data_IF_863932838877
#
_entry.id   IF_863932838877
#
_cell.length_a   1.000
_cell.length_b   1.000
_cell.length_c   1.000
_cell.angle_alpha   90.00
_cell.angle_beta   90.00
_cell.angle_gamma   90.00
#
_symmetry.space_group_name_H-M   'P 1'
#
loop_
_entity.id
_entity.type
_entity.pdbx_description
1 polymer ?
#
# COMPACT_ATOMS: atom_id res chain seq x y z
N UNK A 1 46.06 40.31 35.46
CA UNK A 1 46.27 41.12 34.52
C UNK A 1 47.64 40.90 33.14
N UNK A 2 47.18 40.65 32.68
CA UNK A 2 48.42 40.08 31.06
C UNK A 2 48.13 38.57 31.15
N UNK A 3 48.13 38.13 29.94
CA UNK A 3 48.42 37.92 28.61
C UNK A 3 49.52 36.90 28.39
N UNK A 4 49.65 35.71 27.36
CA UNK A 4 48.72 35.37 26.64
C UNK A 4 49.67 34.14 25.99
N UNK A 5 48.71 33.15 24.69
CA UNK A 5 49.61 32.73 23.90
C UNK A 5 48.49 31.87 23.15
N UNK A 6 47.99 32.12 22.12
CA UNK A 6 47.08 31.62 21.04
C UNK A 6 47.66 30.54 20.15
N UNK A 7 47.44 29.71 19.77
CA UNK A 7 47.83 28.64 18.55
C UNK A 7 45.77 28.48 18.04
N UNK A 8 46.16 29.37 16.94
CA UNK A 8 44.89 29.45 15.98
C UNK A 8 45.56 28.03 14.71
N UNK A 9 44.87 26.63 14.38
CA UNK A 9 44.80 25.94 13.48
C UNK A 9 43.62 26.40 12.41
N UNK A 10 43.75 27.04 11.44
CA UNK A 10 43.02 27.41 10.05
C UNK A 10 43.45 25.49 9.71
N UNK A 11 42.24 25.08 8.84
CA UNK A 11 42.45 24.11 7.95
C UNK A 11 41.23 24.55 7.28
N UNK A 12 40.75 24.16 6.17
CA UNK A 12 39.60 24.97 4.84
C UNK A 12 38.37 24.73 4.86
N UNK A 13 37.17 25.48 4.53
CA UNK A 13 36.68 25.02 3.45
C UNK A 13 36.76 24.66 2.00
N UNK A 14 36.71 23.46 1.84
CA UNK A 14 36.56 23.11 0.35
C UNK A 14 35.38 22.04 -0.09
N UNK A 15 34.34 23.50 -0.84
CA UNK A 15 33.50 22.74 -1.88
C UNK A 15 33.97 22.01 -2.69
N UNK A 16 32.90 20.35 -3.12
CA UNK A 16 33.08 20.01 -4.21
C UNK A 16 31.59 19.43 -4.21
N UNK A 17 31.32 19.60 -5.11
CA UNK A 17 30.17 19.47 -6.05
C UNK A 17 30.67 18.57 -6.71
N UNK A 18 29.38 17.17 -7.18
CA UNK A 18 29.43 16.11 -8.46
C UNK A 18 30.63 15.20 -8.03
N UNK A 19 30.75 14.01 -8.92
CA UNK A 19 29.01 13.33 -9.69
C UNK A 19 30.09 11.60 -10.00
N UNK A 20 28.92 10.63 -9.44
CA UNK A 20 28.93 9.60 -10.27
C UNK A 20 27.85 8.04 -9.79
N UNK A 21 26.78 9.05 -9.79
CA UNK A 21 25.76 8.04 -9.45
C UNK A 21 25.49 7.10 -11.03
N UNK A 22 25.82 6.18 -10.69
CA UNK A 22 25.56 4.85 -11.03
C UNK A 22 24.22 4.10 -10.85
N UNK A 23 23.25 4.90 -11.20
CA UNK A 23 22.14 3.86 -10.94
C UNK A 23 21.55 2.88 -12.45
N UNK A 24 21.87 1.50 -12.15
CA UNK A 24 21.37 0.59 -13.04
C UNK A 24 19.45 1.59 -13.77
N UNK A 25 19.28 1.91 -15.06
CA UNK A 25 18.69 1.84 -15.30
C UNK A 25 18.11 0.69 -15.88
N UNK A 26 16.96 -0.14 -15.16
CA UNK A 26 16.57 -1.10 -15.91
C UNK A 26 15.23 -0.45 -16.29
N UNK A 27 15.53 -0.43 -17.81
CA UNK A 27 14.20 -0.30 -18.43
C UNK A 27 13.12 -1.28 -18.38
N UNK A 28 12.21 -1.12 -17.46
CA UNK A 28 11.43 -1.70 -17.44
C UNK A 28 9.78 -1.52 -18.78
N UNK A 29 9.36 -1.87 -19.31
CA UNK A 29 8.42 -1.72 -20.14
C UNK A 29 7.62 -2.84 -19.29
N UNK A 30 6.96 -2.61 -18.32
CA UNK A 30 5.29 -3.31 -18.27
C UNK A 30 4.12 -2.17 -18.45
N UNK A 31 3.27 -3.03 -19.27
CA UNK A 31 2.04 -2.54 -19.93
C UNK A 31 1.40 -2.20 -18.44
N UNK A 32 1.48 -0.19 -18.22
CA UNK A 32 0.99 0.13 -17.31
C UNK A 32 -0.61 0.55 -17.22
N UNK A 33 -1.63 -0.14 -16.61
CA UNK A 33 -2.91 0.87 -16.26
C UNK A 33 -2.42 2.23 -16.11
N UNK A 34 -3.25 3.20 -16.55
CA UNK A 34 -2.85 4.39 -16.33
C UNK A 34 -2.42 4.83 -14.79
N UNK A 35 -0.91 4.74 -14.48
CA UNK A 35 -0.61 5.47 -13.42
C UNK A 35 -1.33 6.87 -12.79
N UNK A 36 -2.16 6.84 -12.07
CA UNK A 36 -2.96 8.02 -11.69
C UNK A 36 -1.70 8.95 -10.64
N UNK A 37 -0.91 9.32 -11.52
CA UNK A 37 -0.39 10.48 -10.91
C UNK A 37 -0.78 11.71 -10.44
N UNK A 38 -2.08 12.30 -10.95
CA UNK A 38 -2.65 13.16 -10.52
C UNK A 38 -3.09 12.99 -8.88
N UNK A 39 -3.04 11.22 -8.56
CA UNK A 39 -3.71 11.32 -6.72
C UNK A 39 -2.34 11.72 -6.28
N UNK A 40 -1.28 11.41 -6.46
CA UNK A 40 0.06 11.51 -5.98
C UNK A 40 0.11 13.14 -5.51
N UNK A 41 0.27 13.82 -6.52
CA UNK A 41 0.79 15.44 -6.42
C UNK A 41 -0.53 16.22 -6.20
N UNK A 42 -1.90 15.43 -5.77
CA UNK A 42 -3.71 15.94 -5.77
C UNK A 42 -3.02 17.04 -4.14
N UNK A 43 -2.70 17.61 -3.86
CA UNK A 43 -2.98 18.84 -2.83
C UNK A 43 -4.35 18.48 -1.30
N UNK A 44 -5.56 18.46 -2.47
CA UNK A 44 -6.25 17.90 -1.57
C UNK A 44 -7.25 16.99 -2.72
N UNK A 45 -7.96 16.65 -1.86
CA UNK A 45 -9.13 15.45 -2.56
C UNK A 45 -10.58 16.01 -1.92
N UNK A 46 -11.32 15.79 -3.06
CA UNK A 46 -12.76 15.55 -2.48
C UNK A 46 -13.51 14.56 -2.01
N UNK A 47 -14.11 14.09 -1.01
CA UNK A 47 -14.79 12.50 -0.79
C UNK A 47 -16.30 12.92 -0.53
N UNK A 48 -17.10 11.94 -1.89
CA UNK A 48 -18.53 12.48 -1.83
C UNK A 48 -18.97 11.05 -1.05
N UNK A 49 -19.98 11.43 -0.39
CA UNK A 49 -20.81 10.43 0.61
C UNK A 49 -21.60 10.01 -0.67
N UNK A 50 -22.28 8.43 -0.49
CA UNK A 50 -23.20 7.59 -1.14
C UNK A 50 -24.22 8.32 -1.09
N UNK A 51 -25.01 8.53 -2.76
CA UNK A 51 -26.22 9.72 -2.65
C UNK A 51 -27.42 9.06 -1.85
N UNK A 52 -28.11 9.32 -0.82
CA UNK A 52 -28.96 8.96 -0.05
C UNK A 52 -30.26 8.60 -1.54
N UNK A 53 -31.04 7.57 -1.11
CA UNK A 53 -32.20 7.60 -2.07
C UNK A 53 -33.12 8.38 -2.29
N UNK A 54 -33.35 9.81 -1.45
CA UNK A 54 -33.94 10.89 -1.74
C UNK A 54 -33.45 11.81 -2.04
N UNK A 55 -32.19 11.77 -3.14
CA UNK A 55 -32.05 12.49 -3.64
C UNK A 55 -31.00 13.85 -3.54
N UNK A 56 -30.70 13.88 -2.32
CA UNK A 56 -30.59 14.96 -1.45
C UNK A 56 -28.79 14.69 -1.48
N UNK A 57 -27.97 15.20 -2.19
CA UNK A 57 -26.72 15.09 -2.07
C UNK A 57 -26.10 15.84 -0.83
N UNK A 58 -25.84 15.11 0.14
CA UNK A 58 -24.45 15.18 1.25
C UNK A 58 -23.57 16.35 0.29
N UNK A 59 -23.37 17.59 1.43
CA UNK A 59 -21.44 17.98 0.82
C UNK A 59 -20.82 17.04 1.20
N UNK A 60 -19.75 17.23 0.35
CA UNK A 60 -18.36 15.63 0.16
C UNK A 60 -17.47 16.67 1.32
N UNK A 61 -16.51 15.89 1.77
CA UNK A 61 -15.96 16.22 2.89
C UNK A 61 -14.75 16.53 2.02
N UNK A 62 -13.63 17.01 2.82
CA UNK A 62 -11.88 18.06 1.94
C UNK A 62 -10.93 16.92 2.78
N UNK A 63 -10.41 15.97 2.26
CA UNK A 63 -9.13 15.89 2.32
C UNK A 63 -8.15 16.48 2.07
N UNK A 64 -6.77 16.66 3.23
CA UNK A 64 -6.06 17.74 2.76
C UNK A 64 -4.62 16.69 2.84
N UNK A 65 -4.02 16.68 1.63
CA UNK A 65 -1.86 16.33 1.81
C UNK A 65 -1.54 16.45 2.86
N UNK A 66 -0.85 15.78 3.92
CA UNK A 66 0.20 16.13 5.30
C UNK A 66 1.61 15.68 4.43
N UNK A 67 1.66 14.69 4.14
CA UNK A 67 3.40 14.23 3.90
C UNK A 67 3.20 14.53 2.25
N UNK A 68 4.38 14.76 1.59
CA UNK A 68 4.83 14.16 0.59
C UNK A 68 5.23 13.26 -0.34
N UNK A 69 4.39 12.72 -0.93
CA UNK A 69 4.94 11.31 -1.63
C UNK A 69 6.11 11.06 -1.25
N UNK A 70 6.34 10.08 -0.93
CA UNK A 70 7.95 9.06 -0.78
C UNK A 70 8.79 9.50 -1.99
N UNK A 71 9.67 9.16 -1.28
CA UNK A 71 11.17 9.50 -2.43
C UNK A 71 11.16 8.58 -3.71
N UNK A 72 10.65 7.77 -3.91
CA UNK A 72 10.00 7.09 -5.19
C UNK A 72 8.94 7.36 -5.94
N UNK A 73 8.44 8.25 -5.41
CA UNK A 73 7.09 9.05 -6.34
C UNK A 73 7.47 10.09 -7.18
N UNK A 74 8.78 10.67 -6.44
CA UNK A 74 9.69 12.26 -7.34
C UNK A 74 9.70 11.78 -9.07
N UNK A 75 9.70 10.44 -9.39
CA UNK A 75 10.23 10.25 -10.39
C UNK A 75 8.49 10.58 -11.42
N UNK A 76 7.49 10.68 -11.07
CA UNK A 76 6.21 11.26 -11.57
C UNK A 76 6.16 12.82 -11.56
N UNK A 77 5.94 13.13 -13.01
CA UNK A 77 5.85 14.71 -13.58
C UNK A 77 4.79 15.09 -12.57
N UNK A 78 4.96 16.28 -11.48
CA UNK A 78 3.46 16.60 -11.57
C UNK A 78 2.49 17.12 -12.65
N UNK A 79 1.35 16.71 -12.53
CA UNK A 79 0.32 17.35 -13.34
C UNK A 79 0.09 18.75 -13.25
N UNK A 80 -0.09 19.00 -14.50
CA UNK A 80 0.45 20.65 -15.11
C UNK A 80 -1.08 20.84 -14.83
N UNK A 81 -1.82 21.02 -13.60
CA UNK A 81 -2.62 21.18 -13.05
C UNK A 81 -2.65 23.41 -12.90
N UNK A 82 -4.01 23.96 -13.48
CA UNK A 82 -3.64 25.26 -13.48
C UNK A 82 -4.12 25.54 -11.70
N UNK A 83 -3.26 26.75 -11.21
CA UNK A 83 -4.17 27.06 -9.57
C UNK A 83 -5.54 26.90 -9.73
N UNK A 84 -5.90 27.16 -8.54
CA UNK A 84 -7.41 26.83 -8.82
C UNK A 84 -8.34 25.50 -9.34
N UNK A 85 -7.75 24.88 -9.65
CA UNK A 85 -8.41 23.45 -10.21
C UNK A 85 -8.96 22.94 -9.01
N UNK A 86 -10.17 22.19 -9.15
CA UNK A 86 -11.22 22.13 -8.22
C UNK A 86 -10.58 20.56 -7.75
N UNK A 87 -10.45 20.26 -6.46
CA UNK A 87 -9.69 18.62 -6.11
C UNK A 87 -10.85 17.49 -7.13
N UNK A 88 -9.84 16.56 -6.98
CA UNK A 88 -10.87 15.26 -7.58
C UNK A 88 -11.72 14.33 -6.73
N UNK A 89 -12.59 14.32 -7.19
CA UNK A 89 -13.98 14.17 -5.93
C UNK A 89 -13.99 12.12 -6.04
N UNK A 90 -13.63 11.30 -4.94
CA UNK A 90 -13.60 10.57 -4.85
C UNK A 90 -15.50 10.08 -4.71
N UNK A 91 -15.66 9.30 -5.04
CA UNK A 91 -16.95 8.45 -5.03
C UNK A 91 -17.38 7.42 -3.74
N UNK A 92 -17.75 7.63 -2.57
CA UNK A 92 -17.56 6.64 -1.53
C UNK A 92 -18.69 5.28 -1.89
N UNK A 93 -18.24 4.15 -1.82
CA UNK A 93 -18.91 2.90 -2.25
C UNK A 93 -20.44 2.58 -0.77
N UNK A 94 -21.72 2.73 -1.29
CA UNK A 94 -22.58 2.56 -0.61
C UNK A 94 -22.10 1.31 0.15
N UNK A 95 -20.96 0.40 -0.37
CA UNK A 95 -21.23 -0.97 0.94
C UNK A 95 -20.50 -0.57 2.18
N UNK A 96 -20.97 -1.21 3.27
CA UNK A 96 -20.74 -1.34 4.69
C UNK A 96 -18.86 -1.18 4.93
N UNK A 97 -18.80 -0.13 5.72
CA UNK A 97 -17.26 0.17 5.80
C UNK A 97 -16.46 -1.49 6.68
N UNK A 98 -15.47 -1.64 6.26
CA UNK A 98 -14.86 -2.82 7.14
C UNK A 98 -13.70 -2.18 7.95
N UNK A 99 -14.04 -2.62 9.28
CA UNK A 99 -13.76 -2.26 10.68
C UNK A 99 -11.92 -3.14 10.63
N UNK A 100 -11.25 -2.03 10.59
CA UNK A 100 -9.59 -2.64 10.93
C UNK A 100 -9.79 -2.35 12.49
N UNK A 101 -8.28 -3.24 13.24
CA UNK A 101 -8.18 -2.88 14.73
C UNK A 101 -7.71 -1.14 14.97
N UNK A 102 -7.29 -0.77 14.19
CA UNK A 102 -6.65 0.98 14.39
C UNK A 102 -7.62 1.96 13.36
N UNK A 103 -8.68 1.69 12.68
CA UNK A 103 -8.69 1.85 11.38
C UNK A 103 -10.16 1.65 10.89
N UNK A 104 -10.87 2.12 10.02
CA UNK A 104 -12.05 2.09 9.69
C UNK A 104 -11.73 2.27 7.98
N UNK A 105 -12.29 1.28 6.96
CA UNK A 105 -11.70 1.33 5.57
C UNK A 105 -13.00 1.58 4.60
N UNK A 106 -13.20 2.43 3.91
CA UNK A 106 -13.98 3.03 3.21
C UNK A 106 -13.44 2.79 1.83
N UNK A 107 -14.52 1.94 0.95
CA UNK A 107 -14.31 2.22 -0.55
C UNK A 107 -14.52 3.22 -1.56
N UNK A 108 -13.46 3.15 -2.34
CA UNK A 108 -14.26 4.86 -2.98
C UNK A 108 -14.03 4.72 -4.43
N UNK A 109 -14.36 5.09 -5.55
CA UNK A 109 -14.12 5.30 -6.93
C UNK A 109 -13.71 6.06 -7.15
N UNK A 110 -12.68 6.72 -8.08
CA UNK A 110 -12.08 7.84 -8.73
C UNK A 110 -12.55 8.06 -9.83
N UNK A 111 -12.59 9.55 -9.89
CA UNK A 111 -13.13 10.27 -11.12
C UNK A 111 -12.42 9.67 -12.65
N UNK A 112 -11.75 8.89 -12.56
CA UNK A 112 -11.34 8.10 -13.63
C UNK A 112 -11.49 6.74 -13.21
N UNK A 113 -12.26 6.57 -12.29
CA UNK A 113 -12.80 4.66 -12.42
C UNK A 113 -11.48 4.37 -12.01
N UNK A 114 -10.44 4.37 -11.07
CA UNK A 114 -9.88 3.34 -10.34
C UNK A 114 -10.42 3.50 -8.69
N UNK A 115 -10.29 1.83 -8.62
CA UNK A 115 -11.21 1.47 -7.20
C UNK A 115 -9.71 2.01 -5.67
N UNK A 116 -10.43 2.62 -4.99
CA UNK A 116 -9.30 2.78 -3.80
C UNK A 116 -9.93 2.72 -2.73
N UNK A 117 -9.61 2.29 -1.78
CA UNK A 117 -10.02 2.45 -0.22
C UNK A 117 -9.39 3.62 0.74
N UNK A 118 -10.11 4.09 1.25
CA UNK A 118 -9.75 5.05 2.27
C UNK A 118 -9.51 4.48 3.82
N UNK A 119 -8.61 4.11 3.91
CA UNK A 119 -8.35 3.61 5.59
C UNK A 119 -8.01 5.31 6.31
N UNK A 120 -9.28 5.36 7.46
CA UNK A 120 -9.89 6.40 8.29
C UNK A 120 -8.81 5.93 9.60
N UNK A 121 -8.18 6.50 9.99
CA UNK A 121 -7.43 5.93 11.57
C UNK A 121 -8.43 6.60 12.72
N UNK A 122 -8.44 5.67 13.68
CA UNK A 122 -8.69 5.45 14.88
C UNK A 122 -7.30 5.93 16.04
N UNK A 123 -6.11 5.66 15.47
CA UNK A 123 -4.98 5.63 15.76
C UNK A 123 -3.39 6.17 15.02
N UNK A 124 -3.20 7.27 15.57
CA UNK A 124 -2.86 8.17 14.22
C UNK A 124 -1.19 7.73 14.42
N UNK A 125 -0.76 7.17 15.55
CA UNK A 125 0.92 6.90 15.54
C UNK A 125 0.80 5.62 15.05
N UNK A 126 -0.48 4.74 14.96
CA UNK A 126 -0.16 3.28 14.19
C UNK A 126 -0.32 3.74 12.98
N UNK A 127 -1.19 4.32 12.65
CA UNK A 127 -1.10 4.74 11.11
C UNK A 127 -0.12 5.31 10.37
N UNK A 128 0.53 5.64 11.00
CA UNK A 128 1.46 6.49 10.38
C UNK A 128 2.89 5.38 10.53
N UNK A 129 3.01 5.12 11.46
CA UNK A 129 3.56 3.77 11.31
C UNK A 129 3.84 2.80 10.66
N UNK A 130 2.44 2.18 9.92
CA UNK A 130 2.38 1.58 8.97
C UNK A 130 2.58 2.04 7.38
N UNK A 131 1.98 3.20 7.47
CA UNK A 131 2.40 4.03 6.11
C UNK A 131 4.00 4.32 5.61
N UNK A 132 4.97 4.41 7.00
CA UNK A 132 6.29 4.95 6.50
C UNK A 132 6.92 3.77 6.88
N UNK A 133 6.38 2.54 7.83
CA UNK A 133 7.22 1.06 7.36
C UNK A 133 6.77 0.63 6.71
N UNK A 134 5.80 0.66 5.95
CA UNK A 134 5.07 -0.65 5.25
C UNK A 134 5.52 0.09 3.48
N UNK A 135 5.20 1.26 3.21
CA UNK A 135 4.48 1.86 1.93
C UNK A 135 5.91 2.75 1.80
N UNK A 136 6.78 3.64 2.54
CA UNK A 136 7.36 4.36 2.65
C UNK A 136 8.92 3.43 2.26
N UNK A 137 9.27 2.91 3.46
CA UNK A 137 10.53 2.00 3.62
C UNK A 137 10.46 0.75 2.61
N UNK A 138 9.50 -0.30 2.67
CA UNK A 138 9.87 -1.45 2.14
C UNK A 138 10.07 -1.24 0.52
N UNK A 139 11.54 -2.21 0.20
CA UNK A 139 11.91 -1.87 -1.17
C UNK A 139 10.35 -1.90 -2.41
N UNK A 140 10.23 -1.01 -3.22
CA UNK A 140 9.33 -1.20 -4.05
C UNK A 140 9.74 -2.10 -4.96
N UNK A 141 8.48 -3.03 -5.39
CA UNK A 141 8.64 -3.57 -6.22
C UNK A 141 8.22 -5.71 -5.83
N UNK A 142 7.60 -6.24 -6.60
CA UNK A 142 7.29 -7.70 -6.28
C UNK A 142 6.79 -8.40 -5.48
N UNK A 143 6.37 -7.17 -4.24
CA UNK A 143 5.66 -7.60 -3.21
C UNK A 143 4.54 -7.36 -3.13
N UNK A 144 3.23 -8.37 -2.95
CA UNK A 144 2.11 -8.30 -2.97
C UNK A 144 1.63 -7.65 -1.81
N UNK A 145 1.53 -5.87 -1.95
CA UNK A 145 1.14 -4.84 -0.99
C UNK A 145 0.20 -4.44 -1.85
N UNK A 146 -0.49 -3.50 -1.24
CA UNK A 146 -1.41 -2.56 -2.07
C UNK A 146 -0.54 -1.13 -2.63
N UNK A 147 -0.76 -0.47 -3.67
CA UNK A 147 -0.67 0.48 -4.16
C UNK A 147 -0.67 1.55 -3.06
N UNK A 148 0.14 2.60 -2.24
CA UNK A 148 -0.16 3.58 -1.87
C UNK A 148 0.06 4.59 -2.48
N UNK A 149 -0.87 5.76 -2.03
CA UNK A 149 -1.30 7.08 -3.04
C UNK A 149 -0.49 8.36 -1.85
N UNK A 150 -0.82 8.38 -0.52
CA UNK A 150 -0.74 9.17 0.25
C UNK A 150 -1.20 9.09 1.74
N UNK A 151 -1.19 10.17 2.77
CA UNK A 151 -1.71 10.32 3.54
C UNK A 151 -2.33 11.61 3.39
N UNK A 152 -3.50 11.50 4.12
CA UNK A 152 -4.67 12.81 4.27
C UNK A 152 -4.93 13.31 4.97
N UNK A 153 -5.01 14.51 5.63
CA UNK A 153 -6.12 14.60 7.10
C UNK A 153 -7.26 15.37 6.39
N UNK A 154 -7.95 15.00 7.40
CA UNK A 154 -9.78 15.05 7.17
C UNK A 154 -10.85 14.19 8.01
N UNK A 155 -11.94 13.91 7.17
CA UNK A 155 -12.91 13.45 7.80
C UNK A 155 -13.21 12.68 6.37
N UNK A 156 -13.95 11.34 6.55
CA UNK A 156 -14.54 10.53 5.27
C UNK A 156 -15.90 11.11 5.41
N UNK A 157 -16.91 10.67 6.87
CA UNK A 157 -17.98 11.32 7.09
C UNK A 157 -18.16 11.87 7.61
N UNK A 158 -19.28 12.40 7.60
CA UNK A 158 -19.49 13.68 8.20
C UNK A 158 -19.57 13.78 9.83
N UNK A 159 -20.18 12.80 10.36
CA UNK A 159 -20.04 12.36 11.74
C UNK A 159 -18.64 12.19 12.72
N UNK A 160 -17.49 12.09 11.38
CA UNK A 160 -16.00 11.45 12.30
C UNK A 160 -15.35 13.25 12.42
N UNK A 161 -15.05 12.54 13.53
CA UNK A 161 -13.70 13.72 13.69
C UNK A 161 -12.62 13.72 13.10
N UNK A 162 -11.53 15.05 12.86
CA UNK A 162 -10.95 15.16 11.78
C UNK A 162 -9.48 14.07 12.20
N UNK A 163 -9.05 13.22 11.54
CA UNK A 163 -7.96 12.37 12.03
C UNK A 163 -7.38 12.10 10.26
N UNK A 164 -6.04 11.07 10.27
CA UNK A 164 -5.32 11.08 9.08
C UNK A 164 -6.10 9.76 8.34
N UNK A 165 -6.00 9.92 6.98
CA UNK A 165 -6.63 9.13 6.23
C UNK A 165 -5.75 8.55 4.93
N UNK A 166 -5.60 7.10 5.41
CA UNK A 166 -4.10 6.39 4.13
C UNK A 166 -5.03 6.27 2.84
N UNK A 167 -4.86 6.29 2.01
CA UNK A 167 -5.48 6.46 0.46
C UNK A 167 -4.50 5.42 -0.45
N UNK A 168 -5.24 4.13 -0.46
CA UNK A 168 -4.46 3.34 -1.30
C UNK A 168 -5.46 1.99 -2.37
N UNK A 169 -4.89 1.41 -3.27
CA UNK A 169 -5.28 0.46 -4.00
C UNK A 169 -6.71 -0.09 -3.41
N UNK A 170 -7.69 -0.23 -4.07
CA UNK A 170 -8.60 -1.54 -3.74
C UNK A 170 -8.51 -2.39 -4.07
N UNK A 171 -7.67 -3.81 -3.72
CA UNK A 171 -7.15 -4.81 -3.85
C UNK A 171 -8.24 -5.71 -4.02
N UNK A 172 -9.29 -5.91 -3.66
CA UNK A 172 -10.62 -6.37 -3.80
C UNK A 172 -11.23 -6.97 -2.86
N UNK A 173 -11.88 -8.56 -2.94
CA UNK A 173 -12.53 -8.80 -1.89
C UNK A 173 -11.62 -9.62 -0.47
N UNK A 174 -11.53 -10.25 0.88
CA UNK A 174 -11.40 -11.15 1.47
C UNK A 174 -11.39 -12.45 0.78
N UNK A 175 -10.46 -13.41 0.97
CA UNK A 175 -10.49 -14.85 -0.01
C UNK A 175 -11.75 -15.41 1.28
N UNK A 176 -12.64 -16.10 0.55
CA UNK A 176 -13.93 -16.63 0.52
C UNK A 176 -13.64 -18.25 1.30
N UNK A 177 -14.00 -18.54 2.26
CA UNK A 177 -13.28 -19.73 3.34
C UNK A 177 -11.23 -19.48 3.50
N UNK A 178 -11.01 -18.11 3.78
CA UNK A 178 -9.77 -17.79 3.83
C UNK A 178 -8.50 -19.18 3.06
N UNK A 179 -7.44 -19.18 3.85
CA UNK A 179 -6.39 -19.97 3.49
C UNK A 179 -6.85 -21.64 3.16
N UNK A 180 -8.42 -22.10 3.01
CA UNK A 180 -8.32 -23.32 2.46
C UNK A 180 -9.17 -23.24 1.32
N UNK A 181 -9.81 -22.19 0.95
CA UNK A 181 -9.50 -21.73 -1.02
C UNK A 181 -8.71 -21.08 -1.44
N UNK A 182 -7.17 -21.63 -0.93
CA UNK A 182 -6.31 -21.14 -1.48
C UNK A 182 -5.44 -22.32 -2.54
N UNK A 183 -4.95 -22.49 -3.57
CA UNK A 183 -4.56 -23.69 -4.30
C UNK A 183 -2.50 -23.48 -3.24
N UNK A 184 -2.13 -25.03 -2.98
CA UNK A 184 -0.73 -24.72 -3.07
C UNK A 184 -0.09 -24.04 -3.39
N UNK A 185 -0.14 -23.84 -4.59
CA UNK A 185 0.99 -22.61 -5.35
C UNK A 185 0.68 -21.35 -4.83
N UNK A 186 -0.64 -21.06 -4.83
CA UNK A 186 -1.10 -19.61 -3.93
C UNK A 186 -0.11 -19.34 -2.54
N UNK A 187 -0.78 -20.89 -1.81
CA UNK A 187 -0.07 -20.77 -0.42
C UNK A 187 1.45 -20.38 -0.61
N UNK A 188 2.01 -21.14 -1.26
CA UNK A 188 3.63 -21.33 -1.18
C UNK A 188 3.68 -19.83 -1.69
N UNK A 189 3.30 -19.05 -2.46
CA UNK A 189 3.33 -17.62 -3.33
C UNK A 189 3.45 -16.79 -1.79
N UNK A 190 2.50 -16.67 -0.88
CA UNK A 190 1.84 -15.66 -0.01
C UNK A 190 3.21 -16.53 1.09
N UNK A 191 3.63 -17.63 1.26
CA UNK A 191 4.45 -17.56 1.89
C UNK A 191 5.83 -17.05 1.78
N UNK A 192 6.70 -17.48 0.61
CA UNK A 192 7.51 -16.74 -0.07
C UNK A 192 7.56 -15.22 -0.06
N UNK A 193 5.99 -14.72 -0.13
CA UNK A 193 6.20 -13.26 0.08
C UNK A 193 6.94 -12.92 1.79
N UNK A 194 6.13 -13.26 2.40
CA UNK A 194 6.28 -13.36 3.86
C UNK A 194 7.82 -13.34 4.29
N UNK A 195 8.36 -14.50 3.76
CA UNK A 195 9.86 -14.84 3.95
C UNK A 195 10.73 -13.66 3.68
N UNK A 196 10.41 -13.43 1.89
CA UNK A 196 10.82 -11.74 1.60
C UNK A 196 10.58 -10.96 2.36
N UNK A 197 9.52 -10.70 3.60
CA UNK A 197 9.57 -9.72 4.43
C UNK A 197 10.44 -10.22 5.58
N UNK A 198 10.73 -10.84 6.01
CA UNK A 198 11.50 -11.28 7.03
C UNK A 198 12.95 -11.15 6.94
N UNK A 199 13.22 -11.79 5.85
CA UNK A 199 14.84 -11.26 5.33
C UNK A 199 15.40 -10.24 5.14
N UNK A 200 14.02 -9.06 5.80
CA UNK A 200 14.87 -7.75 5.19
C UNK A 200 14.49 -7.09 7.27
N UNK A 201 14.21 -8.16 7.77
CA UNK A 201 13.78 -7.94 9.14
C UNK A 201 12.77 -7.33 9.56
N UNK A 202 11.52 -7.29 8.96
CA UNK A 202 10.28 -7.22 9.20
C UNK A 202 9.54 -8.13 8.85
N UNK A 203 8.50 -8.24 9.85
CA UNK A 203 7.87 -8.72 10.18
C UNK A 203 5.84 -8.12 9.92
N UNK A 204 4.82 -9.49 9.69
CA UNK A 204 3.62 -8.33 9.63
C UNK A 204 2.63 -8.30 10.63
N UNK A 205 3.41 -9.15 11.54
CA UNK A 205 2.55 -9.07 12.90
C UNK A 205 1.07 -9.58 13.29
N UNK A 206 -0.04 -9.87 12.38
CA UNK A 206 -0.90 -10.32 12.52
C UNK A 206 -0.83 -11.41 11.06
N UNK A 207 0.12 -11.73 10.54
CA UNK A 207 -0.89 -12.82 9.68
C UNK A 207 -1.42 -13.75 9.99
N UNK A 208 -3.07 -13.67 8.98
CA UNK A 208 -4.00 -14.87 8.92
C UNK A 208 -5.05 -14.52 7.67
N UNK A 209 -5.82 -15.33 7.38
CA UNK A 209 -6.78 -15.71 5.88
C UNK A 209 -7.37 -14.13 6.04
N UNK A 210 -7.80 -12.87 6.96
CA UNK A 210 -8.69 -12.15 7.09
C UNK A 210 -7.17 -10.52 6.74
N UNK A 211 -6.07 -11.10 6.39
CA UNK A 211 -5.16 -10.44 5.57
C UNK A 211 -5.01 -10.70 4.59
N UNK A 212 -5.85 -11.20 3.61
CA UNK A 212 -5.36 -11.56 2.20
C UNK A 212 -6.80 -11.34 1.57
N UNK A 213 -6.42 -10.21 0.68
CA UNK A 213 -7.76 -10.06 -0.60
C UNK A 213 -7.30 -10.40 -1.91
N UNK A 214 -8.12 -10.16 -2.77
CA UNK A 214 -8.17 -11.27 -4.00
C UNK A 214 -8.25 -10.58 -4.93
N UNK A 215 -8.38 -10.41 -5.99
CA UNK A 215 -9.04 -9.78 -6.96
C UNK A 215 -9.04 -10.76 -8.63
N UNK A 216 -9.93 -10.60 -9.33
CA UNK A 216 -9.67 -10.76 -10.53
C UNK A 216 -8.25 -10.54 -11.47
N UNK A 217 -7.60 -11.45 -11.73
CA UNK A 217 -6.67 -11.12 -12.54
C UNK A 217 -6.88 -10.37 -13.97
N UNK A 218 -6.41 -9.54 -14.32
CA UNK A 218 -6.69 -8.68 -15.75
C UNK A 218 -6.64 -9.76 -16.59
N UNK A 219 -7.74 -10.21 -17.27
CA UNK A 219 -7.54 -11.32 -18.65
C UNK A 219 -6.22 -10.69 -19.70
N UNK A 220 -5.36 -11.33 -19.42
CA UNK A 220 -4.43 -11.41 -20.88
C UNK A 220 -5.46 -10.85 -22.59
N UNK A 221 -5.02 -9.71 -23.07
CA UNK A 221 -5.78 -9.15 -24.25
C UNK A 221 -5.13 -10.30 -25.22
N UNK A 222 -4.88 -11.16 -25.41
CA UNK A 222 -4.41 -12.44 -26.58
C UNK A 222 -5.20 -13.45 -26.58
N UNK A 223 -5.82 -13.54 -28.08
CA UNK A 223 -6.26 -14.78 -28.34
C UNK A 223 -5.67 -16.09 -28.28
N UNK A 224 -5.54 -16.18 -27.38
CA UNK A 224 -4.76 -18.06 -27.26
C UNK A 224 -6.22 -19.03 -27.64
N UNK A 225 -5.47 -19.58 -29.01
CA UNK A 225 -6.42 -20.99 -29.26
C UNK A 225 -7.03 -21.93 -27.87
N UNK A 226 -7.89 -22.54 -28.14
CA UNK A 226 -8.34 -23.10 -27.28
C UNK A 226 -7.82 -25.20 -27.29
N UNK A 227 -6.93 -25.22 -26.26
CA UNK A 227 -6.73 -26.76 -26.37
C UNK A 227 -6.52 -26.59 -24.67
N UNK A 228 -7.19 -27.76 -24.31
CA UNK A 228 -7.65 -28.44 -23.15
C UNK A 228 -7.87 -27.89 -21.55
N UNK A 229 -8.86 -27.75 -21.52
CA UNK A 229 -9.78 -27.92 -20.71
C UNK A 229 -8.85 -28.26 -19.18
N UNK A 230 -8.49 -28.17 -18.65
CA UNK A 230 -8.03 -28.41 -17.14
C UNK A 230 -8.69 -27.54 -16.26
N UNK A 231 -9.65 -27.88 -15.06
CA UNK A 231 -10.21 -26.90 -13.99
C UNK A 231 -9.42 -25.81 -13.36
N UNK A 232 -8.52 -25.46 -14.16
CA UNK A 232 -7.44 -24.60 -13.24
C UNK A 232 -8.63 -22.84 -12.76
N UNK A 233 -8.39 -23.13 -11.51
CA UNK A 233 -8.82 -21.84 -10.39
C UNK A 233 -8.43 -20.59 -11.28
N UNK A 234 -9.68 -19.71 -11.06
CA UNK A 234 -9.18 -18.46 -12.12
C UNK A 234 -8.22 -18.08 -11.96
N UNK A 235 -7.84 -17.41 -12.18
CA UNK A 235 -6.12 -16.35 -12.06
C UNK A 235 -6.60 -15.03 -11.23
N UNK A 236 -6.52 -14.81 -9.92
CA UNK A 236 -6.22 -14.13 -9.36
C UNK A 236 -5.39 -13.58 -8.63
N UNK A 237 -5.19 -11.84 -8.21
CA UNK A 237 -4.09 -11.47 -7.75
C UNK A 237 -4.55 -11.23 -6.83
N UNK A 238 -3.68 -12.60 -5.44
CA UNK A 238 -3.68 -12.00 -3.66
C UNK A 238 -2.84 -10.73 -3.85
N UNK A 239 -3.16 -10.44 -2.35
CA UNK A 239 -2.57 -9.32 -1.88
C UNK A 239 -2.59 -9.44 -0.18
N UNK A 240 -1.78 -9.52 0.15
CA UNK A 240 -1.24 -9.03 2.01
C UNK A 240 -1.87 -7.77 2.26
N UNK A 241 -2.93 -7.89 3.28
CA UNK A 241 -3.41 -6.57 3.83
C UNK A 241 -3.22 -6.48 5.28
N UNK A 242 -3.46 -5.59 6.07
CA UNK A 242 -3.70 -5.57 7.67
C UNK A 242 -2.38 -5.03 8.59
N UNK A 243 -1.13 -4.63 7.52
CA UNK A 243 0.37 -4.25 8.31
C UNK A 243 0.01 -3.46 9.83
N UNK A 244 -0.91 -3.30 10.68
CA UNK A 244 -1.67 -2.32 11.43
C UNK A 244 -0.68 -2.74 12.56
N UNK A 245 0.24 -4.29 13.41
CA UNK A 245 0.96 -4.80 13.45
C UNK A 245 2.49 -4.94 12.92
N UNK A 246 2.53 -4.00 12.27
CA UNK A 246 3.78 -4.54 11.55
C UNK A 246 5.36 -3.87 12.19
N UNK A 247 6.12 -4.13 11.86
CA UNK A 247 7.12 -3.56 12.83
C UNK A 247 8.87 -4.60 12.33
N UNK A 248 9.33 -4.01 12.39
CA UNK A 248 10.92 -4.20 12.54
C UNK A 248 11.47 -5.48 13.51
N UNK A 249 11.75 -6.42 13.18
CA UNK A 249 12.41 -7.80 14.41
C UNK A 249 13.70 -8.20 13.86
N UNK A 250 14.20 -8.64 15.00
CA UNK A 250 15.66 -9.59 14.49
C UNK A 250 15.12 -10.77 13.90
N UNK A 251 14.90 -11.41 13.20
CA UNK A 251 14.32 -12.66 12.73
C UNK A 251 15.17 -13.41 12.27
N UNK A 252 15.00 -14.21 13.28
CA UNK A 252 15.91 -15.52 13.54
C UNK A 252 16.03 -16.58 12.36
N UNK A 253 15.34 -16.32 11.47
CA UNK A 253 15.24 -17.58 10.46
C UNK A 253 14.20 -18.13 10.09
N UNK A 254 14.08 -18.62 9.01
CA UNK A 254 12.35 -19.26 8.70
C UNK A 254 12.22 -20.47 9.51
N UNK A 255 13.25 -21.19 10.28
CA UNK A 255 12.25 -22.16 10.82
C UNK A 255 12.27 -22.13 12.49
N UNK A 256 12.83 -20.51 12.74
CA UNK A 256 12.80 -20.25 14.33
C UNK A 256 11.89 -18.84 14.56
N UNK A 257 11.47 -18.06 13.48
CA UNK A 257 10.72 -17.08 13.91
C UNK A 257 9.20 -17.60 14.27
N UNK A 258 8.70 -17.00 14.63
CA UNK A 258 6.96 -17.48 15.45
C UNK A 258 6.05 -17.17 14.73
N UNK A 259 6.31 -16.44 13.61
CA UNK A 259 5.04 -15.42 12.65
C UNK A 259 5.72 -16.48 11.77
N UNK A 260 6.50 -16.95 10.82
CA UNK A 260 6.96 -17.76 9.81
C UNK A 260 6.38 -19.19 10.11
N UNK A 261 6.83 -19.96 11.17
CA UNK A 261 6.63 -20.97 11.33
C UNK A 261 4.89 -21.13 11.88
N UNK A 262 4.29 -20.04 12.74
CA UNK A 262 2.78 -20.03 12.82
C UNK A 262 2.41 -19.97 11.02
N UNK A 263 2.57 -19.20 10.34
CA UNK A 263 2.28 -19.34 8.60
C UNK A 263 2.38 -20.31 8.05
N UNK A 264 3.57 -21.00 7.77
CA UNK A 264 3.95 -21.82 7.57
C UNK A 264 3.07 -23.05 7.82
N UNK A 265 2.64 -23.59 8.75
CA UNK A 265 1.13 -24.09 9.49
C UNK A 265 -0.04 -24.09 8.71
N UNK A 266 -0.43 -22.78 9.18
CA UNK A 266 -1.58 -22.31 8.82
C UNK A 266 -1.37 -22.26 7.36
N UNK A 267 -0.71 -22.45 6.74
CA UNK A 267 -0.74 -22.19 5.31
C UNK A 267 -0.81 -24.05 4.58
N UNK A 268 -0.48 -24.82 5.63
CA UNK A 268 -0.23 -26.15 5.46
C UNK A 268 0.37 -26.58 4.80
N UNK A 269 2.05 -25.87 4.52
CA UNK A 269 3.01 -26.32 3.22
C UNK A 269 3.86 -27.48 4.04
N UNK A 270 3.47 -27.97 4.92
CA UNK A 270 3.99 -29.23 5.32
C UNK A 270 3.27 -30.32 5.18
N UNK A 271 2.53 -30.41 4.27
CA UNK A 271 1.55 -31.18 4.03
C UNK A 271 1.90 -31.70 2.08
N UNK A 272 1.92 -32.95 2.32
CA UNK A 272 2.51 -33.15 0.37
C UNK A 272 1.59 -32.74 -0.59
N UNK A 273 1.68 -31.99 -1.57
CA UNK A 273 0.46 -31.50 -2.88
C UNK A 273 -0.46 -32.55 -3.07
N UNK A 274 -1.83 -32.74 -2.23
CA UNK A 274 -2.75 -33.82 -2.52
C UNK A 274 -2.55 -33.70 -4.14
N UNK A 275 -2.54 -34.69 -4.84
CA UNK A 275 -2.42 -35.51 -6.02
C UNK A 275 -3.66 -35.16 -6.74
#
# INVERSE_FOLDING_TARGET
>A
MLLSRTRQALLPLASSSALLSLAPTRNMSSSSSPFPAYLLHAPFLAVQPPTPADGTSAPGQLLQRTLPPAPLYYTHPAPKNPPGTAPPVLSLSPTAPIQGRISTVYRATAPTGEKLVLKYGTDLLALMREAEEVYVNLPAGGLPIPTFWGIFEGKVLEEQNKSLVMVMEDCGEPVEDGFEALTWAERQKLFDALDTFHSIHFQHGSFSPSSIVARPAPTPSEPVSPISATTEAPARKLTIVGFSQAEWHLCPGVDSCKELVEARKALKLDEPEEA
#
